data_IF_536066275815
#
_entry.id   IF_536066275815
#
_cell.length_a   1.000
_cell.length_b   1.000
_cell.length_c   1.000
_cell.angle_alpha   90.00
_cell.angle_beta   90.00
_cell.angle_gamma   90.00
#
_symmetry.space_group_name_H-M   'P 1'
#
loop_
_entity.id
_entity.type
_entity.pdbx_description
1 polymer ?
#
# COMPACT_ATOMS: atom_id res chain seq x y z
N UNK A 1 48.43 5.58 46.17
CA UNK A 1 47.05 5.29 45.77
C UNK A 1 46.93 4.56 44.40
N UNK A 2 47.84 4.35 43.39
CA UNK A 2 47.73 3.53 42.27
C UNK A 2 48.37 2.03 42.65
N UNK A 3 48.47 1.24 43.41
CA UNK A 3 48.60 -0.27 43.91
C UNK A 3 47.27 -1.12 44.03
N UNK A 4 46.54 -0.56 45.03
CA UNK A 4 45.29 -0.61 45.47
C UNK A 4 44.51 -1.07 43.98
N UNK A 5 44.69 -0.36 43.05
CA UNK A 5 43.81 -0.50 41.75
C UNK A 5 43.61 -1.44 41.03
N UNK A 6 45.54 -2.02 41.10
CA UNK A 6 46.10 -2.75 40.42
C UNK A 6 45.64 -4.00 40.95
N UNK A 7 46.09 -4.06 41.91
CA UNK A 7 45.69 -5.49 42.76
C UNK A 7 44.37 -5.73 42.74
N UNK A 8 42.97 -4.81 42.68
CA UNK A 8 41.79 -5.19 42.58
C UNK A 8 41.44 -5.67 41.07
N UNK A 9 41.96 -4.99 40.26
CA UNK A 9 41.77 -5.53 38.71
C UNK A 9 42.09 -7.15 38.50
N UNK A 10 43.36 -6.98 39.16
CA UNK A 10 44.06 -8.74 39.24
C UNK A 10 43.16 -9.61 39.74
N UNK A 11 42.35 -8.97 41.24
CA UNK A 11 41.89 -10.29 41.56
C UNK A 11 40.24 -10.49 40.76
N UNK A 12 39.61 -9.43 40.43
CA UNK A 12 38.32 -9.89 39.75
C UNK A 12 39.07 -10.61 38.02
N UNK A 13 39.98 -10.46 37.66
CA UNK A 13 39.88 -10.74 36.62
C UNK A 13 40.09 -12.47 36.70
N UNK A 14 40.90 -12.91 37.87
CA UNK A 14 41.26 -14.21 38.48
C UNK A 14 39.92 -14.80 38.84
N UNK A 15 38.85 -14.36 39.39
CA UNK A 15 37.56 -14.60 39.76
C UNK A 15 36.58 -14.69 38.48
N UNK A 16 36.77 -13.87 37.51
CA UNK A 16 36.15 -14.35 36.32
C UNK A 16 36.82 -15.57 35.42
N UNK A 17 37.96 -16.09 35.51
CA UNK A 17 38.35 -17.19 34.95
C UNK A 17 37.71 -18.10 35.83
N UNK A 18 37.86 -17.93 37.29
CA UNK A 18 37.68 -19.43 37.76
C UNK A 18 36.22 -19.65 38.06
N UNK A 19 35.40 -18.76 37.80
CA UNK A 19 33.70 -18.63 37.43
C UNK A 19 33.04 -18.73 36.45
N UNK A 20 34.08 -18.99 34.87
CA UNK A 20 34.22 -18.40 33.97
C UNK A 20 32.32 -19.11 32.96
N UNK A 21 32.10 -20.27 33.67
CA UNK A 21 30.71 -20.80 33.03
C UNK A 21 29.83 -19.65 33.44
N UNK A 22 29.39 -18.92 34.94
CA UNK A 22 28.54 -17.98 35.34
C UNK A 22 28.76 -16.62 34.68
N UNK A 23 30.58 -16.40 34.03
CA UNK A 23 30.62 -15.30 33.41
C UNK A 23 30.28 -15.09 31.87
N UNK A 24 30.25 -16.11 31.74
CA UNK A 24 29.57 -16.26 29.85
C UNK A 24 28.11 -16.45 29.71
N UNK A 25 27.63 -17.22 31.13
CA UNK A 25 25.99 -16.99 31.21
C UNK A 25 25.33 -15.51 30.91
N UNK A 26 26.09 -14.95 31.84
CA UNK A 26 25.69 -13.53 32.15
C UNK A 26 26.20 -12.38 31.01
N UNK A 27 26.99 -12.90 30.43
CA UNK A 27 27.48 -12.43 29.07
C UNK A 27 26.33 -13.10 27.99
N UNK A 28 26.27 -13.68 27.91
CA UNK A 28 25.42 -14.45 26.88
C UNK A 28 24.10 -13.75 26.86
N UNK A 29 23.66 -13.98 28.32
CA UNK A 29 22.17 -12.98 28.34
C UNK A 29 22.25 -11.33 28.28
N UNK A 30 23.53 -11.03 28.49
CA UNK A 30 23.13 -9.32 28.27
C UNK A 30 23.74 -9.25 26.46
N UNK A 31 24.46 -9.95 25.70
CA UNK A 31 24.73 -9.75 24.63
C UNK A 31 23.40 -10.51 23.57
N UNK A 32 22.28 -11.73 23.98
CA UNK A 32 21.24 -11.74 23.54
C UNK A 32 20.21 -10.46 23.72
N UNK A 33 20.46 -10.00 24.70
CA UNK A 33 19.54 -8.72 25.02
C UNK A 33 19.89 -7.35 24.20
N UNK A 34 20.82 -7.31 24.10
CA UNK A 34 21.74 -5.51 23.90
C UNK A 34 21.32 -6.14 22.29
N UNK A 35 22.16 -7.13 21.62
CA UNK A 35 21.66 -7.50 20.10
C UNK A 35 20.97 -7.83 19.61
N UNK A 36 19.68 -8.15 20.85
CA UNK A 36 18.31 -8.03 20.04
C UNK A 36 17.62 -6.81 20.21
N UNK A 37 17.93 -6.18 21.25
CA UNK A 37 17.46 -4.40 20.88
C UNK A 37 18.06 -3.84 20.16
N UNK A 38 19.65 -4.03 19.97
CA UNK A 38 19.90 -2.92 18.82
C UNK A 38 19.33 -3.40 17.03
N UNK A 39 19.91 -4.70 17.07
CA UNK A 39 18.32 -5.28 15.67
C UNK A 39 17.35 -4.77 15.45
N UNK A 40 16.31 -4.69 16.67
CA UNK A 40 15.16 -4.27 16.35
C UNK A 40 15.12 -2.65 15.83
N UNK A 41 16.11 -2.05 16.64
CA UNK A 41 16.22 -0.52 16.51
C UNK A 41 16.65 -0.44 15.25
N UNK A 42 17.34 -1.06 14.54
CA UNK A 42 17.94 -0.62 13.39
C UNK A 42 16.85 -1.04 11.91
N UNK A 43 16.48 -2.39 12.25
CA UNK A 43 15.27 -3.21 11.32
C UNK A 43 14.42 -1.98 11.34
N UNK A 44 13.96 -1.01 12.07
CA UNK A 44 12.71 -0.18 11.81
C UNK A 44 13.23 0.87 11.00
N UNK A 45 14.61 1.39 11.13
CA UNK A 45 14.99 2.34 10.12
C UNK A 45 15.09 1.46 8.78
N UNK A 46 15.50 0.57 8.67
CA UNK A 46 15.48 -0.21 7.26
C UNK A 46 14.26 -0.16 6.32
N UNK A 47 13.23 -0.67 7.07
CA UNK A 47 11.72 -0.74 7.08
C UNK A 47 11.17 0.52 6.60
N UNK A 48 11.54 1.45 7.15
CA UNK A 48 11.06 2.92 6.94
C UNK A 48 11.60 3.24 5.37
N UNK A 49 13.16 3.60 5.64
CA UNK A 49 13.68 3.76 4.30
C UNK A 49 13.54 3.05 2.78
N UNK A 50 13.06 1.21 3.30
CA UNK A 50 12.39 0.84 2.56
C UNK A 50 10.78 1.29 1.60
N UNK A 51 10.00 1.33 2.48
CA UNK A 51 8.60 2.23 2.45
C UNK A 51 8.45 3.42 1.57
N UNK A 52 9.58 4.07 2.20
CA UNK A 52 10.00 5.25 1.30
C UNK A 52 10.27 5.30 0.31
N UNK A 53 11.23 4.52 -0.04
CA UNK A 53 11.97 4.15 -1.29
C UNK A 53 10.61 3.75 -2.31
N UNK A 54 9.78 2.84 -1.88
CA UNK A 54 8.96 2.08 -2.49
C UNK A 54 7.80 2.76 -3.12
N UNK A 55 7.48 3.74 -2.03
CA UNK A 55 6.32 4.64 -2.12
C UNK A 55 6.48 5.81 -3.30
N UNK A 56 7.97 6.80 -3.15
CA UNK A 56 8.25 7.09 -4.29
C UNK A 56 8.54 6.66 -5.58
N UNK A 57 8.85 5.71 -5.46
CA UNK A 57 8.95 4.74 -6.99
C UNK A 57 7.74 5.18 -7.49
N UNK A 58 6.83 4.45 -6.81
CA UNK A 58 5.26 4.32 -7.39
C UNK A 58 4.73 5.17 -7.29
N UNK A 59 4.78 6.37 -6.66
CA UNK A 59 4.24 7.62 -6.61
C UNK A 59 3.10 7.46 -6.32
N UNK A 60 2.88 7.06 -4.44
CA UNK A 60 2.28 6.94 -3.87
C UNK A 60 1.41 8.15 -3.07
N UNK A 61 0.17 8.26 -3.22
CA UNK A 61 -0.86 9.71 -2.90
C UNK A 61 0.28 10.04 -1.51
N UNK A 62 -0.09 11.13 -1.07
CA UNK A 62 -0.13 11.82 0.15
C UNK A 62 -1.16 11.75 0.71
N UNK A 63 -2.37 12.36 0.01
CA UNK A 63 -4.03 12.91 0.35
C UNK A 63 -4.63 12.30 -0.91
N UNK A 64 -6.02 11.56 -0.12
CA UNK A 64 -6.89 11.09 -0.66
C UNK A 64 -8.68 11.49 -0.18
N UNK A 65 -8.95 12.29 -1.40
CA UNK A 65 -10.12 13.07 -1.23
C UNK A 65 -11.03 11.83 -1.67
N UNK A 66 -12.22 11.25 -0.87
CA UNK A 66 -13.01 10.63 -1.06
C UNK A 66 -14.77 11.11 -1.30
N UNK A 67 -15.23 11.15 -2.17
CA UNK A 67 -16.87 11.64 -2.64
C UNK A 67 -17.70 10.31 -2.56
N UNK A 68 -19.18 10.87 -1.71
CA UNK A 68 -19.87 9.93 -1.73
C UNK A 68 -21.15 10.39 -2.75
N UNK A 69 -20.90 11.60 -3.60
CA UNK A 69 -21.95 12.29 -4.11
C UNK A 69 -20.87 12.48 -5.77
N UNK A 70 -20.01 11.50 -5.85
CA UNK A 70 -18.99 11.97 -7.12
C UNK A 70 -18.23 13.11 -7.17
N UNK A 71 -17.41 13.15 -7.74
CA UNK A 71 -16.73 14.40 -8.27
C UNK A 71 -16.27 14.61 -9.62
N UNK A 72 -16.48 15.69 -10.08
CA UNK A 72 -16.82 16.12 -11.71
C UNK A 72 -15.32 16.03 -12.00
N UNK A 73 -15.21 15.79 -13.30
CA UNK A 73 -13.63 15.24 -13.82
C UNK A 73 -12.75 16.30 -14.44
N UNK A 74 -13.24 17.12 -13.69
CA UNK A 74 -12.70 19.04 -13.88
C UNK A 74 -12.02 19.14 -12.18
N UNK A 75 -12.07 18.65 -11.28
CA UNK A 75 -12.15 18.66 -10.25
C UNK A 75 -10.52 18.47 -9.79
N UNK A 76 -10.02 17.48 -10.52
CA UNK A 76 -8.46 17.06 -10.29
C UNK A 76 -7.73 18.08 -10.79
N UNK A 77 -8.24 19.14 -11.91
CA UNK A 77 -7.27 20.05 -12.13
C UNK A 77 -7.39 21.37 -11.49
N UNK A 78 -8.39 21.48 -10.50
CA UNK A 78 -8.67 22.99 -9.84
C UNK A 78 -7.88 22.14 -8.72
N UNK A 79 -7.86 20.94 -7.99
CA UNK A 79 -6.72 20.67 -7.01
C UNK A 79 -5.56 21.17 -7.39
N UNK A 80 -4.93 20.43 -8.65
CA UNK A 80 -3.50 20.52 -9.01
C UNK A 80 -3.10 22.18 -9.60
N UNK A 81 -4.16 23.03 -9.37
CA UNK A 81 -3.60 24.28 -9.23
C UNK A 81 -3.35 25.07 -8.28
N UNK A 82 -4.04 24.40 -6.70
CA UNK A 82 -3.54 24.99 -5.45
C UNK A 82 -1.70 25.14 -5.20
N UNK A 83 -1.58 25.91 -4.66
CA UNK A 83 -0.21 26.39 -4.43
C UNK A 83 0.85 25.03 -3.49
N UNK A 84 1.47 24.40 -3.35
CA UNK A 84 1.57 23.60 -3.03
C UNK A 84 1.64 22.13 -3.36
N UNK A 85 0.15 22.10 -4.55
CA UNK A 85 0.20 20.57 -4.96
C UNK A 85 1.40 20.28 -6.08
N UNK A 86 1.68 18.93 -6.08
CA UNK A 86 2.28 18.84 -7.20
C UNK A 86 1.90 18.23 -8.07
N UNK A 87 0.52 17.00 -7.98
CA UNK A 87 -0.06 16.84 -9.07
C UNK A 87 -1.19 15.96 -8.65
N UNK A 88 -2.31 16.14 -8.87
CA UNK A 88 -3.97 15.55 -8.54
C UNK A 88 -4.14 14.87 -9.88
N UNK A 89 -5.03 13.70 -9.22
CA UNK A 89 -5.31 12.61 -9.96
C UNK A 89 -6.74 11.95 -9.80
N UNK A 90 -7.53 12.39 -10.70
CA UNK A 90 -9.04 11.58 -10.59
C UNK A 90 -9.11 10.00 -10.99
N UNK A 91 -9.77 9.02 -10.13
CA UNK A 91 -10.01 7.87 -9.92
C UNK A 91 -11.24 7.15 -9.67
N UNK A 92 -11.50 6.17 -10.20
CA UNK A 92 -12.70 5.45 -9.82
C UNK A 92 -12.09 4.22 -9.21
N UNK A 93 -13.30 3.90 -7.63
CA UNK A 93 -12.97 3.01 -6.75
C UNK A 93 -14.39 2.45 -6.49
N UNK A 94 -14.82 1.02 -6.97
CA UNK A 94 -16.12 0.42 -6.26
C UNK A 94 -15.77 -0.75 -5.74
N UNK A 95 -16.86 -1.51 -5.05
CA UNK A 95 -16.22 -2.77 -4.94
C UNK A 95 -17.64 -3.44 -5.73
N UNK A 96 -17.25 -4.23 -5.70
CA UNK A 96 -17.95 -5.04 -6.68
C UNK A 96 -18.00 -6.91 -7.05
N UNK A 97 -19.37 -7.38 -7.17
CA UNK A 97 -19.34 -8.77 -7.03
C UNK A 97 -19.23 -9.54 -8.12
N UNK A 98 -18.20 -9.96 -8.11
CA UNK A 98 -17.58 -10.92 -9.58
C UNK A 98 -17.88 -12.14 -9.53
N UNK A 99 -17.72 -13.15 -10.97
CA UNK A 99 -17.88 -14.27 -10.81
C UNK A 99 -16.75 -14.95 -11.68
N UNK A 100 -16.02 -15.87 -11.22
CA UNK A 100 -15.26 -16.36 -11.86
C UNK A 100 -15.52 -17.99 -12.72
N UNK A 101 -14.53 -17.81 -14.03
CA UNK A 101 -14.48 -19.63 -14.70
C UNK A 101 -15.14 -20.56 -13.74
N UNK A 102 -15.95 -21.37 -13.40
CA UNK A 102 -15.73 -22.27 -12.03
C UNK A 102 -17.04 -22.09 -11.25
N UNK A 103 -17.69 -20.80 -11.39
CA UNK A 103 -19.06 -20.25 -10.55
C UNK A 103 -18.82 -19.50 -9.20
N UNK A 104 -17.76 -19.60 -8.77
CA UNK A 104 -17.09 -19.50 -7.65
C UNK A 104 -17.56 -17.61 -7.57
N UNK A 105 -18.24 -17.04 -6.76
CA UNK A 105 -18.55 -15.55 -7.06
C UNK A 105 -17.87 -14.80 -5.73
N UNK A 106 -16.93 -13.79 -5.97
CA UNK A 106 -15.96 -13.18 -5.02
C UNK A 106 -16.08 -11.61 -4.64
N UNK A 107 -16.32 -10.88 -3.79
CA UNK A 107 -16.08 -9.36 -3.90
C UNK A 107 -14.51 -9.15 -4.11
N UNK A 108 -14.67 -8.33 -5.29
CA UNK A 108 -13.07 -7.88 -5.68
C UNK A 108 -13.65 -5.87 -5.34
N UNK A 109 -12.10 -4.90 -5.08
CA UNK A 109 -12.28 -3.47 -5.17
C UNK A 109 -12.09 -3.75 -6.42
N UNK A 110 -12.78 -3.27 -7.27
CA UNK A 110 -12.23 -2.40 -8.68
C UNK A 110 -11.84 -1.16 -8.81
N UNK A 111 -10.84 -0.90 -9.15
CA UNK A 111 -10.34 0.28 -9.17
C UNK A 111 -9.57 1.36 -10.85
N UNK A 112 -9.80 2.52 -11.32
CA UNK A 112 -9.26 2.83 -12.38
C UNK A 112 -7.70 2.97 -12.24
N UNK A 113 -6.83 2.69 -13.70
CA UNK A 113 -5.16 2.89 -13.51
C UNK A 113 -5.40 4.22 -13.67
N UNK A 114 -4.67 4.68 -12.76
CA UNK A 114 -4.11 5.76 -12.62
C UNK A 114 -2.35 6.09 -13.36
N UNK A 115 -1.94 7.27 -13.88
CA UNK A 115 -0.87 7.27 -14.73
C UNK A 115 0.17 7.82 -14.41
N UNK A 116 -0.42 8.75 -12.97
CA UNK A 116 0.96 9.35 -12.37
C UNK A 116 1.12 9.42 -11.20
N UNK A 117 0.08 9.25 -10.05
CA UNK A 117 -0.15 8.64 -9.01
C UNK A 117 -0.52 7.45 -9.01
N UNK A 118 0.30 6.58 -7.78
CA UNK A 118 -0.87 5.12 -7.14
C UNK A 118 0.21 4.12 -8.85
N UNK A 119 1.20 4.36 -9.10
CA UNK A 119 1.64 3.40 -10.31
C UNK A 119 1.69 2.40 -9.73
N UNK A 120 1.08 1.26 -10.70
CA UNK A 120 0.93 0.14 -10.47
C UNK A 120 1.83 -0.89 -10.65
N UNK A 121 2.58 -1.99 -10.00
CA UNK A 121 4.01 -2.73 -10.25
C UNK A 121 3.14 -4.02 -11.14
N UNK A 122 3.90 -4.29 -12.48
CA UNK A 122 3.45 -5.32 -12.97
C UNK A 122 4.43 -6.88 -12.04
N UNK A 123 3.65 -7.34 -11.60
CA UNK A 123 4.09 -8.87 -11.49
C UNK A 123 4.48 -10.04 -12.22
N UNK A 124 3.27 -10.21 -12.95
CA UNK A 124 3.52 -11.36 -14.36
C UNK A 124 2.34 -10.67 -14.93
N UNK A 125 2.55 -11.08 -16.26
CA UNK A 125 1.73 -10.82 -17.40
C UNK A 125 1.93 -9.82 -18.31
N UNK A 126 0.74 -8.27 -18.47
CA UNK A 126 0.80 -7.53 -19.19
C UNK A 126 0.06 -6.68 -18.71
N UNK A 127 0.89 -5.42 -18.83
CA UNK A 127 -0.49 -4.05 -18.59
C UNK A 127 -1.77 -4.52 -19.67
N UNK A 128 -2.81 -3.90 -18.85
CA UNK A 128 -4.43 -3.58 -20.26
C UNK A 128 -3.91 -3.07 -21.52
N UNK A 129 -4.02 -3.14 -22.70
CA UNK A 129 -4.47 -2.92 -24.11
C UNK A 129 -5.70 -2.16 -24.41
N UNK A 130 -6.80 -2.72 -23.66
CA UNK A 130 -8.24 -2.41 -24.00
C UNK A 130 -8.71 -2.16 -22.79
N UNK A 131 -9.90 -1.49 -22.90
CA UNK A 131 -11.19 -1.50 -21.93
C UNK A 131 -11.61 -2.76 -21.46
N UNK A 132 -11.54 -3.98 -21.76
CA UNK A 132 -12.03 -5.04 -21.78
C UNK A 132 -11.24 -6.15 -21.23
N UNK A 133 -9.95 -5.26 -20.61
CA UNK A 133 -8.66 -6.19 -19.98
C UNK A 133 -8.69 -5.16 -18.52
N UNK A 134 -8.27 -6.16 -17.56
CA UNK A 134 -7.81 -5.63 -16.26
C UNK A 134 -6.83 -6.19 -15.74
N UNK A 135 -6.14 -5.73 -15.23
CA UNK A 135 -5.17 -6.86 -14.12
C UNK A 135 -5.66 -6.76 -12.42
N UNK A 136 -5.24 -8.16 -12.27
CA UNK A 136 -5.34 -8.63 -10.59
C UNK A 136 -4.40 -8.43 -9.61
N UNK A 137 -4.82 -8.59 -8.16
CA UNK A 137 -4.21 -8.64 -7.03
C UNK A 137 -2.95 -9.79 -7.10
N UNK A 138 -1.67 -10.00 -7.17
CA UNK A 138 -0.62 -10.61 -7.40
C UNK A 138 -0.36 -11.71 -6.45
N UNK A 139 -1.39 -10.91 -5.52
CA UNK A 139 -0.73 -11.42 -3.74
C UNK A 139 -2.01 -12.83 -3.71
N UNK A 140 -2.96 -12.40 -4.00
CA UNK A 140 -4.40 -13.04 -3.62
C UNK A 140 -4.60 -13.89 -4.67
N UNK A 141 -4.69 -13.52 -5.98
CA UNK A 141 -5.02 -14.21 -7.37
C UNK A 141 -3.68 -14.99 -7.85
N UNK A 142 -3.88 -16.31 -7.74
CA UNK A 142 -3.11 -17.02 -8.64
C UNK A 142 -2.85 -17.09 -10.12
N UNK A 143 -1.82 -17.00 -10.46
CA UNK A 143 -0.58 -16.93 -12.13
C UNK A 143 -1.50 -17.68 -12.96
N UNK A 144 -2.94 -18.77 -12.94
CA UNK A 144 -3.42 -19.35 -13.31
C UNK A 144 -4.83 -18.08 -14.09
N UNK A 145 -5.21 -17.24 -13.54
CA UNK A 145 -5.94 -16.45 -13.63
C UNK A 145 -5.75 -15.96 -14.85
N UNK A 146 -4.28 -15.42 -15.35
CA UNK A 146 -4.27 -14.65 -16.29
C UNK A 146 -4.54 -15.60 -17.68
N UNK A 147 -5.11 -14.39 -18.30
CA UNK A 147 -5.96 -15.48 -19.48
C UNK A 147 -7.56 -15.92 -19.26
N UNK A 148 -7.95 -15.70 -18.15
CA UNK A 148 -9.83 -16.28 -17.84
C UNK A 148 -10.37 -14.92 -17.50
N UNK A 149 -11.77 -15.18 -17.55
CA UNK A 149 -12.56 -13.58 -17.40
C UNK A 149 -13.39 -13.52 -16.14
N UNK A 150 -13.41 -12.47 -15.64
CA UNK A 150 -14.00 -12.00 -14.58
C UNK A 150 -15.40 -11.09 -14.91
N UNK A 151 -16.26 -11.95 -14.49
CA UNK A 151 -17.64 -11.36 -14.89
C UNK A 151 -18.59 -10.76 -14.04
N UNK A 152 -19.39 -9.68 -13.69
CA UNK A 152 -20.12 -8.98 -13.50
C UNK A 152 -20.95 -10.06 -12.53
N UNK A 153 -21.43 -10.38 -11.19
CA UNK A 153 -22.45 -11.13 -10.88
C UNK A 153 -23.79 -10.32 -11.14
N UNK A 154 -24.52 -11.18 -11.19
CA UNK A 154 -26.00 -11.14 -11.43
C UNK A 154 -26.83 -10.26 -9.76
N UNK A 155 -26.03 -10.31 -8.56
CA UNK A 155 -26.15 -10.21 -7.57
C UNK A 155 -25.83 -8.92 -7.51
N UNK A 156 -25.16 -8.13 -8.24
CA UNK A 156 -25.17 -6.56 -7.98
C UNK A 156 -26.46 -6.15 -8.26
N UNK A 157 -26.44 -4.82 -7.49
CA UNK A 157 -27.79 -3.87 -7.88
C UNK A 157 -27.32 -2.92 -9.62
N UNK A 158 -28.55 -2.66 -9.88
CA UNK A 158 -28.04 -2.11 -11.37
C UNK A 158 -27.54 -0.72 -11.37
N UNK A 159 -27.22 -0.18 -10.12
CA UNK A 159 -26.69 1.13 -10.41
C UNK A 159 -24.56 0.31 -10.00
N UNK A 160 -24.23 -0.63 -9.61
CA UNK A 160 -23.16 -1.15 -9.85
C UNK A 160 -22.47 -1.89 -11.17
N UNK A 161 -23.92 -2.50 -11.61
CA UNK A 161 -23.45 -2.87 -13.14
C UNK A 161 -23.03 -1.98 -14.25
N UNK A 162 -24.66 -0.47 -14.06
CA UNK A 162 -24.26 0.58 -14.62
C UNK A 162 -23.19 1.48 -14.42
N UNK A 163 -22.00 1.28 -13.72
CA UNK A 163 -20.63 2.01 -13.46
C UNK A 163 -20.11 1.01 -14.45
N UNK A 164 -20.34 0.23 -14.84
CA UNK A 164 -19.20 -0.67 -15.86
C UNK A 164 -19.54 -0.48 -17.03
N UNK A 165 -18.79 -0.46 -18.21
CA UNK A 165 -18.96 -0.39 -19.85
C UNK A 165 -18.97 -1.68 -20.25
N UNK A 166 -18.75 -2.96 -19.56
CA UNK A 166 -18.69 -4.46 -20.13
C UNK A 166 -19.18 -5.05 -18.89
N UNK A 167 -19.53 -6.23 -18.46
CA UNK A 167 -20.48 -7.61 -18.02
C UNK A 167 -19.00 -8.12 -17.69
N UNK A 168 -18.11 -8.66 -18.49
CA UNK A 168 -16.98 -9.05 -18.37
C UNK A 168 -15.12 -8.60 -18.58
N UNK A 169 -14.39 -8.86 -18.04
CA UNK A 169 -13.28 -7.95 -18.32
C UNK A 169 -12.08 -9.49 -18.30
N UNK A 170 -11.21 -9.49 -19.12
CA UNK A 170 -10.04 -10.69 -19.44
C UNK A 170 -8.56 -9.88 -18.42
N UNK A 171 -8.94 -10.68 -17.56
CA UNK A 171 -7.57 -10.32 -16.69
C UNK A 171 -6.22 -10.73 -17.50
N UNK A 172 -5.40 -9.76 -17.81
CA UNK A 172 -4.50 -9.73 -18.70
C UNK A 172 -2.89 -10.09 -17.68
N UNK A 173 -2.99 -9.62 -16.47
CA UNK A 173 -1.59 -9.42 -16.04
C UNK A 173 -2.25 -9.39 -14.43
N UNK A 174 -0.94 -9.99 -13.48
CA UNK A 174 -0.88 -9.45 -11.81
C UNK A 174 -0.05 -7.89 -11.40
N UNK A 175 -0.84 -7.71 -10.89
CA UNK A 175 -0.05 -6.56 -10.25
C UNK A 175 -0.09 -6.26 -8.87
N UNK A 176 1.18 -5.85 -7.69
CA UNK A 176 1.30 -5.12 -6.90
C UNK A 176 0.87 -3.31 -6.98
N UNK A 177 0.25 -2.98 -6.05
CA UNK A 177 0.02 -1.78 -5.59
C UNK A 177 0.21 -1.27 -4.64
N UNK A 178 0.53 0.57 -4.09
CA UNK A 178 1.18 0.98 -3.31
C UNK A 178 -0.15 1.16 -2.42
N UNK A 179 -1.61 0.99 -2.58
CA UNK A 179 -2.87 1.36 -1.93
C UNK A 179 -2.83 -0.03 -1.09
N UNK A 180 -2.14 -1.08 -1.49
CA UNK A 180 -2.23 -2.26 -0.57
C UNK A 180 -1.08 -3.38 -0.21
N UNK A 181 -0.64 -2.93 0.70
CA UNK A 181 0.99 -2.91 1.22
C UNK A 181 0.98 -4.70 1.80
N UNK A 182 -0.60 -4.43 2.74
CA UNK A 182 -0.46 -6.15 3.44
C UNK A 182 -0.89 -6.78 2.85
N UNK A 183 -1.80 -7.72 3.09
CA UNK A 183 -2.62 -9.04 2.72
C UNK A 183 -4.55 -8.52 3.03
N UNK A 184 -4.59 -7.76 3.92
CA UNK A 184 -6.22 -7.42 3.99
C UNK A 184 -6.13 -6.99 3.04
N UNK A 185 -7.17 -6.28 2.28
CA UNK A 185 -8.37 -5.69 1.27
C UNK A 185 -9.30 -4.76 1.66
N UNK A 186 -9.63 -4.96 2.97
CA UNK A 186 -10.58 -4.06 3.41
C UNK A 186 -12.01 -4.57 3.66
N UNK A 187 -13.36 -4.03 4.50
CA UNK A 187 -14.62 -4.87 4.42
C UNK A 187 -15.48 -4.29 3.72
N UNK A 188 -16.29 -4.56 3.08
CA UNK A 188 -17.22 -3.95 2.28
C UNK A 188 -18.81 -3.96 2.61
N UNK A 189 -19.80 -4.08 2.31
CA UNK A 189 -20.90 -4.24 2.91
C UNK A 189 -21.90 -5.30 1.83
N UNK A 190 -20.89 -5.88 0.73
CA UNK A 190 -21.16 -6.25 -0.29
C UNK A 190 -20.93 -8.10 0.73
N UNK A 191 -22.13 -8.63 0.21
CA UNK A 191 -22.08 -10.52 0.58
C UNK A 191 -21.59 -10.79 1.92
N UNK A 192 -20.20 -11.31 1.87
CA UNK A 192 -19.87 -11.27 3.89
C UNK A 192 -19.11 -10.74 4.21
N UNK A 193 -19.35 -9.33 3.43
CA UNK A 193 -18.54 -8.28 4.12
C UNK A 193 -16.91 -7.77 3.94
N UNK A 194 -16.53 -8.64 3.42
CA UNK A 194 -15.15 -8.51 3.33
C UNK A 194 -14.43 -8.92 1.66
N UNK A 195 -13.45 -7.82 0.80
CA UNK A 195 -12.86 -7.88 -0.36
C UNK A 195 -11.74 -8.95 -0.30
N UNK A 196 -11.74 -9.88 -1.26
CA UNK A 196 -11.00 -10.86 -1.06
C UNK A 196 -10.29 -10.30 -2.42
N UNK A 197 -9.86 -9.59 -3.21
CA UNK A 197 -9.23 -8.89 -3.79
C UNK A 197 -9.44 -7.75 -4.56
N UNK A 198 -8.26 -7.04 -5.27
CA UNK A 198 -8.37 -5.35 -6.07
C UNK A 198 -8.30 -6.06 -7.70
N UNK A 199 -8.56 -5.52 -8.08
CA UNK A 199 -8.65 -5.64 -9.82
C UNK A 199 -8.42 -3.73 -9.89
N UNK A 200 -7.49 -3.61 -11.48
CA UNK A 200 -7.42 -2.83 -11.45
C UNK A 200 -7.75 -2.50 -13.18
N UNK A 201 -8.51 -1.81 -13.70
CA UNK A 201 -9.21 -1.63 -15.24
C UNK A 201 -8.77 -0.36 -15.44
N UNK A 202 -8.74 -0.09 -17.08
CA UNK A 202 -8.46 1.41 -17.77
C UNK A 202 -9.68 2.28 -17.30
N UNK A 203 -9.52 3.33 -17.60
CA UNK A 203 -11.23 4.27 -16.91
C UNK A 203 -11.99 4.06 -18.25
N UNK A 204 -11.85 3.56 -19.55
CA UNK A 204 -12.75 3.03 -20.51
C UNK A 204 -13.63 2.32 -20.04
N UNK A 205 -13.07 1.67 -19.35
CA UNK A 205 -13.93 0.05 -18.74
C UNK A 205 -15.42 0.50 -17.61
N UNK A 206 -15.06 1.79 -17.09
CA UNK A 206 -15.65 2.17 -16.34
C UNK A 206 -17.48 2.96 -17.21
N UNK A 207 -18.32 3.20 -16.98
CA UNK A 207 -19.32 4.10 -17.77
C UNK A 207 -19.56 5.45 -16.80
N UNK A 208 -18.86 5.93 -15.66
CA UNK A 208 -19.35 6.55 -14.91
C UNK A 208 -18.79 8.16 -15.18
N UNK A 209 -19.33 8.98 -15.59
CA UNK A 209 -19.37 10.58 -15.51
C UNK A 209 -18.55 11.83 -14.72
N UNK A 210 -18.77 10.82 -13.15
CA UNK A 210 -17.50 11.01 -12.60
C UNK A 210 -16.71 10.41 -12.02
N UNK A 211 -16.09 10.70 -11.07
CA UNK A 211 -14.81 10.09 -10.34
C UNK A 211 -15.45 9.86 -8.51
N UNK A 212 -14.70 9.05 -8.19
CA UNK A 212 -14.95 8.68 -6.86
C UNK A 212 -13.87 8.93 -5.84
N UNK A 213 -13.03 8.94 -6.44
CA UNK A 213 -11.79 9.93 -5.02
C UNK A 213 -11.03 10.64 -6.20
N UNK A 214 -9.79 11.13 -5.60
CA UNK A 214 -8.93 12.30 -6.47
C UNK A 214 -7.83 11.90 -5.57
N UNK A 215 -6.49 11.40 -6.29
CA UNK A 215 -5.05 11.07 -5.67
C UNK A 215 -4.60 12.60 -5.32
N UNK A 216 -3.70 12.93 -4.45
CA UNK A 216 -2.86 14.04 -4.20
C UNK A 216 -1.39 14.14 -4.00
N UNK A 217 -0.62 14.50 -4.57
CA UNK A 217 0.85 14.49 -4.26
C UNK A 217 1.19 15.54 -3.91
N UNK A 218 2.00 16.28 -3.12
CA UNK A 218 2.54 17.11 -2.35
C UNK A 218 3.96 17.78 -3.16
N UNK A 219 3.90 19.09 -3.36
CA UNK A 219 5.76 19.28 -3.88
C UNK A 219 6.94 19.23 -2.83
N UNK A 220 6.15 19.30 -1.05
CA UNK A 220 6.91 19.77 -0.17
C UNK A 220 6.80 18.26 0.64
N UNK A 221 6.27 17.39 0.24
CA UNK A 221 6.35 16.05 0.94
C UNK A 221 7.60 15.05 0.35
N UNK A 222 8.45 16.40 0.18
CA UNK A 222 9.57 15.22 -0.11
C UNK A 222 10.38 14.76 1.07
N UNK A 223 10.42 14.88 2.70
CA UNK A 223 10.62 14.33 3.46
C UNK A 223 10.98 12.68 3.66
N UNK A 224 11.68 11.89 4.37
CA UNK A 224 11.15 10.87 4.89
C UNK A 224 9.88 10.65 5.44
N UNK A 225 8.76 9.47 5.27
CA UNK A 225 7.70 9.02 5.56
C UNK A 225 7.95 8.80 7.34
N UNK A 226 7.08 9.24 8.00
CA UNK A 226 6.92 9.32 9.30
C UNK A 226 8.03 10.26 9.93
N UNK A 227 8.23 11.44 9.21
CA UNK A 227 9.35 12.38 9.57
C UNK A 227 8.48 13.47 9.97
N UNK A 228 8.91 14.28 10.97
CA UNK A 228 8.33 15.45 11.70
C UNK A 228 8.40 16.29 9.91
N UNK A 229 9.02 16.97 9.58
CA UNK A 229 9.13 17.27 7.89
C UNK A 229 8.08 16.68 7.15
N UNK A 230 8.19 15.68 6.73
CA UNK A 230 6.64 15.01 5.85
C UNK A 230 5.29 15.45 6.62
N UNK A 231 5.33 15.46 8.00
CA UNK A 231 4.25 15.86 8.89
C UNK A 231 3.02 17.32 9.04
N UNK A 232 4.37 17.78 9.03
CA UNK A 232 4.08 19.39 8.57
C UNK A 232 3.96 19.84 7.35
N UNK A 233 4.57 19.57 6.40
CA UNK A 233 4.35 19.29 5.05
C UNK A 233 2.90 19.08 4.44
N UNK A 234 2.44 17.79 4.75
CA UNK A 234 0.95 17.36 4.63
C UNK A 234 0.37 18.30 5.78
N UNK A 235 0.12 18.55 7.08
CA UNK A 235 -0.45 19.36 7.28
C UNK A 235 -0.50 20.85 6.92
N UNK A 236 -0.19 21.28 6.52
CA UNK A 236 -0.22 22.83 5.90
C UNK A 236 -0.93 22.82 4.66
N UNK A 237 -1.34 21.59 4.08
CA UNK A 237 -2.03 21.59 3.19
C UNK A 237 -3.30 20.91 3.25
N UNK A 238 -3.67 20.22 4.48
CA UNK A 238 -5.02 19.61 5.12
C UNK A 238 -6.31 20.39 5.05
N UNK A 239 -5.91 21.83 5.36
CA UNK A 239 -6.83 23.16 4.92
C UNK A 239 -6.97 23.50 3.84
N UNK A 240 -6.17 24.08 3.08
CA UNK A 240 -6.17 24.33 1.62
C UNK A 240 -6.90 23.25 0.52
N UNK A 241 -7.38 22.24 0.90
CA UNK A 241 -8.11 20.88 0.83
C UNK A 241 -9.02 20.60 1.33
N UNK A 242 -10.40 21.26 2.18
CA UNK A 242 -11.44 20.95 2.71
C UNK A 242 -12.10 21.90 2.05
#
# INVERSE_FOLDING_TARGET
MKRGMQTWHKNQWREVWKTFGRFLSILAIVALGVGTFSGLKVTQDAMVDTADQYFRQYAMFDEKLISTMGLEKEDPAVFAAIDGVQAAEGAISMDVLVTVEGGASYVVAAHSITNQINRIKLAAGRMPQNDRECVGDARMLPKSMIGTQIKLSAENDEDTKDAFAYDAYTVVGLVDSTAYLNVERGTTKLANGKITAFVYLPEGAFSTDYYTEIYITLKNADGRIFSDAYDEAVAALEDPLK
#
